data_IF_706653580942
#
_entry.id   IF_706653580942
#
_cell.length_a   1.000
_cell.length_b   1.000
_cell.length_c   1.000
_cell.angle_alpha   90.00
_cell.angle_beta   90.00
_cell.angle_gamma   90.00
#
_symmetry.space_group_name_H-M   'P 1'
#
loop_
_entity.id
_entity.type
_entity.pdbx_description
1 polymer ?
#
# COMPACT_ATOMS: atom_id res chain seq x y z
N UNK A 1 0.77 -42.07 12.27
CA UNK A 1 -0.93 -41.96 12.53
C UNK A 1 -0.67 -40.81 12.15
N UNK A 2 0.30 -39.38 11.96
CA UNK A 2 0.55 -37.97 12.20
C UNK A 2 0.05 -38.09 10.67
N UNK A 3 1.79 -38.85 10.06
CA UNK A 3 1.38 -39.04 8.71
C UNK A 3 0.69 -38.97 7.70
N UNK A 4 -0.52 -40.05 8.01
CA UNK A 4 -1.77 -40.28 7.30
C UNK A 4 -2.72 -38.99 7.48
N UNK A 5 -2.74 -38.61 9.19
CA UNK A 5 -3.58 -37.24 8.94
C UNK A 5 -2.95 -36.03 8.38
N UNK A 6 -1.62 -36.08 7.73
CA UNK A 6 -1.02 -35.02 7.08
C UNK A 6 -1.52 -35.39 5.36
N UNK A 7 -1.74 -36.51 4.68
CA UNK A 7 -2.08 -36.96 3.70
C UNK A 7 -3.33 -36.80 3.79
N UNK A 8 -4.70 -37.07 4.48
CA UNK A 8 -5.95 -37.03 3.85
C UNK A 8 -6.37 -35.10 4.48
N UNK A 9 -5.32 -34.64 5.23
CA UNK A 9 -5.69 -33.28 5.18
C UNK A 9 -4.63 -32.54 4.14
N UNK A 10 -4.08 -32.65 3.23
CA UNK A 10 -3.48 -32.53 1.75
C UNK A 10 -4.11 -32.76 0.61
N UNK A 11 -5.09 -34.02 0.83
CA UNK A 11 -6.24 -34.61 -0.06
C UNK A 11 -7.31 -33.79 -0.19
N UNK A 12 -7.98 -33.55 1.14
CA UNK A 12 -8.81 -32.63 1.57
C UNK A 12 -9.30 -31.31 0.89
N UNK A 13 -7.55 -30.48 1.12
CA UNK A 13 -7.76 -29.35 0.46
C UNK A 13 -7.52 -29.47 -1.04
N UNK A 14 -7.22 -30.20 -1.61
CA UNK A 14 -6.95 -30.38 -2.76
C UNK A 14 -8.65 -30.79 -3.55
N UNK A 15 -8.99 -31.31 -2.98
CA UNK A 15 -11.05 -31.36 -3.59
C UNK A 15 -11.94 -29.93 -3.42
N UNK A 16 -11.62 -29.50 -2.44
CA UNK A 16 -12.44 -27.96 -2.36
C UNK A 16 -12.19 -26.93 -2.51
N UNK A 17 -11.82 -26.90 -3.97
CA UNK A 17 -11.32 -25.60 -4.39
C UNK A 17 -12.31 -25.13 -5.47
N UNK A 18 -13.67 -24.43 -5.38
CA UNK A 18 -14.48 -23.62 -5.79
C UNK A 18 -14.08 -22.51 -6.64
N UNK A 19 -14.26 -22.38 -7.90
CA UNK A 19 -13.85 -21.59 -8.18
C UNK A 19 -14.59 -19.77 -7.73
N UNK A 20 -13.77 -19.17 -6.75
CA UNK A 20 -13.92 -18.05 -6.40
C UNK A 20 -13.32 -16.98 -7.86
N UNK A 21 -14.62 -16.76 -8.37
CA UNK A 21 -14.88 -15.46 -9.47
C UNK A 21 -14.64 -14.36 -9.06
N UNK A 22 -13.61 -13.95 -8.19
CA UNK A 22 -13.59 -12.70 -7.97
C UNK A 22 -11.66 -12.77 -7.44
N UNK A 23 -11.24 -14.00 -8.35
CA UNK A 23 -9.53 -13.78 -8.15
C UNK A 23 -8.68 -13.02 -8.21
N UNK A 24 -8.53 -11.55 -7.61
CA UNK A 24 -7.29 -11.12 -8.30
C UNK A 24 -6.09 -12.27 -7.84
N UNK A 25 -5.62 -12.76 -9.31
CA UNK A 25 -4.17 -13.51 -9.21
C UNK A 25 -3.35 -12.99 -8.11
N UNK A 26 -3.21 -14.04 -7.18
CA UNK A 26 -2.24 -14.10 -5.84
C UNK A 26 -1.01 -13.11 -5.85
N UNK A 27 -0.54 -13.32 -7.70
CA UNK A 27 0.70 -12.12 -7.76
C UNK A 27 -0.49 -11.01 -7.87
N UNK A 28 -0.89 -10.27 -8.60
CA UNK A 28 -1.85 -9.21 -8.31
C UNK A 28 -1.81 -8.27 -7.25
N UNK A 29 -2.49 -9.14 -6.26
CA UNK A 29 -2.88 -8.83 -5.16
C UNK A 29 -1.76 -7.74 -4.46
N UNK A 30 -0.23 -8.40 -4.51
CA UNK A 30 0.48 -8.10 -3.92
C UNK A 30 1.59 -6.88 -4.88
N UNK A 31 1.06 -6.88 -6.40
CA UNK A 31 1.45 -5.42 -7.09
C UNK A 31 0.64 -4.37 -6.82
N UNK A 32 -0.36 -4.55 -6.18
CA UNK A 32 -1.61 -3.41 -6.09
C UNK A 32 -1.37 -3.31 -5.05
N UNK A 33 -1.16 -3.77 -3.58
CA UNK A 33 -0.82 -3.46 -2.73
C UNK A 33 0.25 -2.59 -2.18
N UNK A 34 1.63 -2.69 -3.39
CA UNK A 34 3.04 -2.40 -2.87
C UNK A 34 1.96 -1.26 -4.15
N UNK A 35 2.03 -0.83 -5.16
CA UNK A 35 1.77 0.09 -6.03
C UNK A 35 0.56 1.28 -4.78
N UNK A 36 0.24 0.77 -4.17
CA UNK A 36 -0.76 1.65 -2.59
C UNK A 36 0.03 2.14 -2.12
N UNK A 37 1.09 1.19 -1.29
CA UNK A 37 2.15 1.93 -0.68
C UNK A 37 3.10 2.68 -0.92
N UNK A 38 3.65 2.83 -2.38
CA UNK A 38 4.80 3.28 -3.06
C UNK A 38 3.73 4.83 -3.50
N UNK A 39 2.72 4.52 -3.82
CA UNK A 39 2.12 6.00 -4.46
C UNK A 39 1.25 6.91 -2.97
N UNK A 40 1.80 6.26 -1.58
CA UNK A 40 1.30 7.04 -0.39
C UNK A 40 2.57 7.16 -0.15
N UNK A 41 3.60 6.47 0.10
CA UNK A 41 4.84 7.05 0.30
C UNK A 41 5.35 8.49 -0.36
N UNK A 42 5.37 8.18 -1.86
CA UNK A 42 6.14 9.01 -3.23
C UNK A 42 5.12 10.16 -3.02
N UNK A 43 3.98 10.27 -2.60
CA UNK A 43 2.98 11.62 -1.99
C UNK A 43 3.69 12.17 -1.15
N UNK A 44 3.94 11.50 0.20
CA UNK A 44 4.39 11.77 1.54
C UNK A 44 5.45 12.51 1.48
N UNK A 45 6.62 12.34 0.49
CA UNK A 45 7.58 12.61 -0.05
C UNK A 45 7.98 13.99 -0.63
N UNK A 46 6.76 13.81 -1.76
CA UNK A 46 6.57 15.01 -2.77
C UNK A 46 6.06 16.04 -1.52
N UNK A 47 5.27 15.94 -0.68
CA UNK A 47 4.67 16.60 0.07
C UNK A 47 5.48 17.77 0.91
N UNK A 48 6.50 16.27 1.48
CA UNK A 48 7.39 17.19 2.77
C UNK A 48 8.62 18.14 1.77
N UNK A 49 8.86 17.32 0.84
CA UNK A 49 10.16 18.54 0.07
C UNK A 49 9.25 19.74 -0.54
N UNK A 50 7.90 19.80 -0.97
CA UNK A 50 7.78 20.70 -1.20
C UNK A 50 7.06 21.87 -0.45
N UNK A 51 7.09 21.29 1.01
CA UNK A 51 5.76 22.09 2.42
C UNK A 51 6.21 23.46 2.63
N UNK A 52 7.12 23.68 1.64
CA UNK A 52 7.14 25.51 1.88
C UNK A 52 6.08 25.98 0.56
N UNK A 53 6.71 25.74 -0.50
CA UNK A 53 6.03 26.42 -1.75
C UNK A 53 4.30 25.82 -1.35
N UNK A 54 3.90 24.35 -0.84
CA UNK A 54 2.03 24.30 -0.80
C UNK A 54 1.66 24.94 0.22
N UNK A 55 2.40 25.09 1.34
CA UNK A 55 1.92 26.03 2.93
C UNK A 55 1.80 27.30 2.14
N UNK A 56 3.17 28.04 1.38
CA UNK A 56 2.80 29.69 0.95
C UNK A 56 1.52 29.41 -0.19
N UNK A 57 1.65 28.31 -1.15
CA UNK A 57 0.56 28.11 -1.99
C UNK A 57 -0.75 28.59 -1.45
N UNK A 58 -1.22 27.43 -0.29
CA UNK A 58 -2.65 27.34 0.47
C UNK A 58 -3.04 28.80 1.22
N UNK A 59 -1.72 29.84 1.24
CA UNK A 59 -2.14 31.21 2.34
C UNK A 59 -1.96 30.86 3.89
N UNK A 60 -1.23 29.31 4.21
CA UNK A 60 -1.04 28.78 5.74
C UNK A 60 0.16 29.81 6.32
N UNK A 61 1.01 29.88 5.22
CA UNK A 61 1.79 31.04 6.18
C UNK A 61 2.42 32.09 5.28
N UNK A 62 2.04 33.15 5.67
CA UNK A 62 2.60 34.60 5.25
C UNK A 62 4.24 34.84 5.50
N UNK A 63 4.51 35.54 4.48
CA UNK A 63 5.84 35.30 4.33
C UNK A 63 6.07 36.86 5.55
N UNK A 64 6.18 36.64 6.41
CA UNK A 64 6.95 37.39 7.64
C UNK A 64 8.66 37.80 6.54
N UNK A 65 8.08 39.78 6.41
CA UNK A 65 8.92 40.23 5.94
C UNK A 65 10.64 40.37 6.72
N UNK A 66 11.17 39.38 6.05
CA UNK A 66 12.66 39.52 6.75
C UNK A 66 12.77 41.01 7.77
N UNK A 67 12.90 41.49 8.56
CA UNK A 67 13.20 42.51 9.45
C UNK A 67 14.68 42.72 8.80
N UNK A 68 15.04 44.03 8.22
CA UNK A 68 16.09 44.28 8.09
C UNK A 68 16.70 45.12 9.52
N UNK A 69 17.82 44.32 10.10
CA UNK A 69 18.70 45.21 11.18
C UNK A 69 20.16 44.78 10.41
#
# INVERSE_FOLDING_TARGET
MLFWILLVTVWWMLLGTCPAQAYLDPGTGGMMLQLLLAGIAGVGIWLKMNWKRLTLKLGLRKMEPEGKE
#
